data_IF_179428707303
#
_entry.id   IF_179428707303
#
_cell.length_a   1.000
_cell.length_b   1.000
_cell.length_c   1.000
_cell.angle_alpha   90.00
_cell.angle_beta   90.00
_cell.angle_gamma   90.00
#
_symmetry.space_group_name_H-M   'P 1'
#
loop_
_entity.id
_entity.type
_entity.pdbx_description
1 polymer ?
#
# COMPACT_ATOMS: atom_id res chain seq x y z
N UNK A 1 -10.97 -15.67 -2.81
CA UNK A 1 -11.58 -14.57 -2.04
C UNK A 1 -10.90 -13.33 -2.57
N UNK A 2 -11.28 -12.03 -2.60
CA UNK A 2 -10.78 -11.04 -2.85
C UNK A 2 -9.36 -10.06 -2.08
N UNK A 3 -8.68 -10.06 -2.88
CA UNK A 3 -7.58 -9.47 -2.24
C UNK A 3 -7.20 -7.95 -2.57
N UNK A 4 -7.09 -7.40 -1.72
CA UNK A 4 -6.60 -6.07 -1.72
C UNK A 4 -5.57 -5.67 -0.86
N UNK A 5 -4.76 -4.50 -1.78
CA UNK A 5 -3.40 -4.32 -1.20
C UNK A 5 -3.63 -3.01 -1.00
N UNK A 6 -3.55 -3.00 0.46
CA UNK A 6 -4.23 -1.91 1.13
C UNK A 6 -2.97 -0.64 1.60
N UNK A 7 -2.13 -1.59 1.80
CA UNK A 7 -0.64 -0.69 2.22
C UNK A 7 0.43 0.35 0.86
N UNK A 8 -0.42 0.26 0.03
CA UNK A 8 0.53 1.39 -0.96
C UNK A 8 -0.04 1.78 -2.29
N UNK A 9 0.06 2.65 -3.00
CA UNK A 9 -0.69 3.01 -4.19
C UNK A 9 -2.29 3.28 -4.29
N UNK A 10 -2.95 3.07 -5.43
CA UNK A 10 -4.77 3.84 -5.10
C UNK A 10 -5.12 2.78 -4.36
N UNK A 11 -5.04 1.97 -3.71
CA UNK A 11 -5.74 1.21 -2.73
C UNK A 11 -5.77 2.08 -1.67
N UNK A 12 -3.93 2.65 -0.79
CA UNK A 12 -3.87 3.45 0.09
C UNK A 12 -4.76 4.64 0.03
N UNK A 13 -4.67 5.39 -0.98
CA UNK A 13 -5.35 6.54 -1.30
C UNK A 13 -7.26 6.90 -1.61
N UNK A 14 -7.26 5.71 -1.86
CA UNK A 14 -9.16 5.23 -2.22
C UNK A 14 -9.52 4.91 -0.79
N UNK A 15 -8.58 3.73 0.12
CA UNK A 15 -9.28 3.34 1.37
C UNK A 15 -9.34 4.47 2.41
N UNK A 16 -10.38 4.56 3.40
CA UNK A 16 -10.56 5.79 4.65
C UNK A 16 -9.53 5.34 5.89
N UNK A 17 -8.90 5.96 6.30
CA UNK A 17 -7.96 6.04 7.00
C UNK A 17 -8.11 5.16 7.98
N UNK A 18 -9.44 5.01 8.59
CA UNK A 18 -9.93 4.39 9.71
C UNK A 18 -9.75 2.98 9.41
N UNK A 19 -10.25 2.31 8.23
CA UNK A 19 -10.46 1.05 7.72
C UNK A 19 -9.09 0.51 7.44
N UNK A 20 -8.20 1.31 6.80
CA UNK A 20 -6.81 1.27 6.63
C UNK A 20 -6.39 0.65 7.46
N UNK A 21 -6.53 1.91 8.72
CA UNK A 21 -5.45 1.22 10.15
C UNK A 21 -6.14 -0.15 10.74
N UNK A 22 -7.54 -0.22 10.44
CA UNK A 22 -7.88 -1.25 10.99
C UNK A 22 -7.18 -2.54 10.46
N UNK A 23 -6.78 -2.54 9.36
CA UNK A 23 -6.07 -3.65 8.73
C UNK A 23 -4.59 -3.74 8.88
N UNK A 24 -3.65 -2.46 8.99
CA UNK A 24 -2.80 -2.42 9.58
C UNK A 24 -2.78 -3.97 10.67
N UNK A 25 -3.96 -2.89 11.55
CA UNK A 25 -3.73 -4.37 13.34
C UNK A 25 -4.40 -5.41 13.03
N UNK A 26 -5.19 -5.88 12.09
CA UNK A 26 -5.33 -6.88 11.52
C UNK A 26 -4.01 -8.21 11.41
N UNK A 27 -2.70 -7.46 10.99
CA UNK A 27 -1.58 -8.21 10.72
C UNK A 27 -0.12 -8.31 11.60
N UNK A 28 0.32 -9.11 11.87
CA UNK A 28 1.83 -9.10 12.50
C UNK A 28 2.57 -7.98 11.49
N UNK A 29 2.85 -7.97 10.46
CA UNK A 29 3.94 -7.29 9.20
C UNK A 29 2.87 -6.63 8.03
N UNK A 30 3.07 -5.41 8.16
CA UNK A 30 2.68 -4.90 6.78
C UNK A 30 4.18 -3.81 6.45
N UNK A 31 3.73 -3.99 5.22
CA UNK A 31 5.29 -3.05 4.24
C UNK A 31 4.11 -2.20 3.31
N UNK A 32 4.60 -1.06 3.77
CA UNK A 32 4.48 0.06 2.74
C UNK A 32 4.92 0.76 1.32
N UNK A 33 4.41 0.41 0.28
CA UNK A 33 5.33 1.26 -1.10
C UNK A 33 4.27 1.73 -1.66
N UNK A 34 5.35 3.21 -1.99
CA UNK A 34 4.74 4.45 -2.64
C UNK A 34 5.55 5.04 -3.06
N UNK A 35 5.13 5.43 -4.34
CA UNK A 35 5.69 6.08 -5.44
C UNK A 35 5.48 8.04 -4.49
N UNK A 36 6.32 9.22 -5.22
CA UNK A 36 6.65 10.33 -4.96
C UNK A 36 5.02 10.66 -5.98
N UNK A 37 4.35 10.20 -7.06
CA UNK A 37 3.64 10.83 -7.42
C UNK A 37 2.47 10.36 -6.62
N UNK A 38 2.51 9.22 -5.82
CA UNK A 38 1.30 8.85 -4.72
C UNK A 38 0.83 10.51 -4.15
N UNK A 39 1.73 11.16 -3.98
CA UNK A 39 1.21 12.52 -2.38
C UNK A 39 1.67 13.99 -3.82
N UNK A 40 2.01 13.42 -4.74
CA UNK A 40 2.36 15.19 -5.81
C UNK A 40 0.58 15.29 -6.46
N UNK A 41 -0.04 16.09 -5.42
CA UNK A 41 -1.57 16.68 -5.96
C UNK A 41 -1.39 17.55 -7.11
N UNK A 42 -0.54 18.31 -7.17
CA UNK A 42 0.01 19.25 -8.81
C UNK A 42 0.35 18.43 -10.03
N UNK A 43 0.74 17.51 -9.91
CA UNK A 43 0.90 16.68 -11.06
C UNK A 43 -0.36 16.97 -12.35
N UNK A 44 0.37 16.79 -13.36
CA UNK A 44 -0.57 17.29 -14.82
C UNK A 44 -1.55 16.37 -14.77
N UNK A 45 -2.37 16.19 -14.96
CA UNK A 45 -3.68 14.89 -15.27
C UNK A 45 -3.33 14.73 -16.88
N UNK A 46 -3.22 13.71 -17.17
CA UNK A 46 -2.72 12.98 -18.58
C UNK A 46 -4.32 13.15 -19.63
N UNK A 47 -4.20 13.47 -20.50
CA UNK A 47 -5.22 13.44 -21.47
C UNK A 47 -5.51 12.06 -22.18
N UNK A 48 -6.53 11.49 -22.45
CA UNK A 48 -6.73 9.82 -23.08
C UNK A 48 -6.92 9.15 -22.43
N UNK A 49 -6.51 9.47 -20.95
CA UNK A 49 -7.21 7.93 -20.30
C UNK A 49 -8.70 7.84 -20.14
N UNK A 50 -9.47 6.88 -20.42
CA UNK A 50 -10.44 6.16 -20.02
C UNK A 50 -10.79 6.58 -18.50
N UNK A 51 -12.13 6.99 -18.36
CA UNK A 51 -12.76 7.52 -17.02
C UNK A 51 -11.92 6.54 -15.78
N UNK A 52 -12.30 5.07 -16.06
CA UNK A 52 -11.64 3.98 -14.80
C UNK A 52 -10.26 4.76 -14.86
N UNK A 53 -9.78 4.25 -15.54
CA UNK A 53 -7.84 4.79 -15.44
C UNK A 53 -7.27 6.05 -14.99
N UNK A 54 -8.45 7.09 -15.56
CA UNK A 54 -8.02 8.54 -15.22
C UNK A 54 -8.54 8.26 -13.40
N UNK A 55 -9.87 7.79 -13.10
CA UNK A 55 -9.85 7.33 -11.71
C UNK A 55 -8.64 6.63 -10.54
N UNK A 56 -8.83 5.57 -11.03
CA UNK A 56 -7.63 4.83 -10.72
C UNK A 56 -5.81 5.30 -10.11
N UNK A 57 -5.59 6.52 -11.66
CA UNK A 57 -4.21 7.08 -11.22
C UNK A 57 -4.66 8.19 -10.26
N UNK A 58 -5.68 9.23 -9.74
CA UNK A 58 -5.93 10.11 -9.50
C UNK A 58 -6.57 10.10 -8.01
N UNK A 59 -7.32 9.37 -7.69
CA UNK A 59 -8.22 9.27 -6.73
C UNK A 59 -7.32 9.27 -5.58
N UNK A 60 -8.16 10.20 -4.80
CA UNK A 60 -7.46 10.37 -3.12
C UNK A 60 -5.59 10.84 -2.70
N UNK A 61 -5.08 11.29 -4.34
CA UNK A 61 -3.92 12.12 -3.68
C UNK A 61 -3.78 13.16 -3.45
N UNK A 62 -4.75 14.12 -3.21
CA UNK A 62 -4.63 15.11 -2.34
C UNK A 62 -4.67 14.95 -0.97
N UNK A 63 -5.25 14.04 -0.96
CA UNK A 63 -5.17 13.55 0.90
C UNK A 63 -4.18 12.74 0.96
N UNK A 64 -3.52 12.24 0.45
CA UNK A 64 -2.41 11.00 0.41
C UNK A 64 -1.34 11.47 1.55
N UNK A 65 -1.19 12.69 1.73
CA UNK A 65 0.32 12.38 2.42
C UNK A 65 -0.40 13.02 4.07
N UNK A 66 -1.59 13.55 4.18
CA UNK A 66 -2.22 13.69 5.56
C UNK A 66 -2.49 12.07 6.11
N UNK A 67 -2.63 11.21 5.41
CA UNK A 67 -3.00 10.11 5.78
C UNK A 67 -1.81 9.36 5.76
N UNK A 68 -0.81 9.42 5.26
CA UNK A 68 0.68 9.06 5.74
C UNK A 68 1.07 9.69 6.60
N UNK A 69 0.95 10.77 7.02
CA UNK A 69 1.46 11.52 7.97
C UNK A 69 0.39 11.00 9.31
N UNK A 70 -0.54 10.99 9.28
CA UNK A 70 -1.28 10.06 10.34
C UNK A 70 -0.90 9.01 10.51
N UNK A 71 -0.70 8.31 10.00
CA UNK A 71 -0.60 6.74 10.00
C UNK A 71 0.90 6.60 10.49
N UNK A 72 2.29 7.59 10.31
CA UNK A 72 3.43 7.18 10.94
C UNK A 72 3.23 7.70 12.49
N UNK A 73 2.48 8.82 12.38
CA UNK A 73 2.15 9.60 14.02
C UNK A 73 1.82 8.16 15.29
N UNK A 74 0.93 7.38 14.33
CA UNK A 74 0.11 6.73 15.32
C UNK A 74 0.32 5.06 15.37
N UNK A 75 1.53 4.80 14.35
CA UNK A 75 1.87 3.52 14.31
C UNK A 75 3.60 3.43 14.06
N UNK A 76 4.07 2.24 14.82
CA UNK A 76 5.39 2.49 14.93
C UNK A 76 6.26 2.06 13.74
N UNK A 77 6.89 2.50 13.15
CA UNK A 77 7.41 2.21 11.84
C UNK A 77 9.44 2.16 11.97
N UNK A 78 9.64 0.88 10.78
CA UNK A 78 11.13 0.62 11.06
C UNK A 78 11.48 0.31 9.69
N UNK A 79 12.76 0.68 9.35
CA UNK A 79 13.41 0.40 7.82
C UNK A 79 13.05 -0.98 7.36
N UNK A 80 12.80 -1.47 5.92
CA UNK A 80 12.78 -2.43 5.10
C UNK A 80 13.91 -3.37 5.96
N UNK A 81 14.93 -3.03 5.92
CA UNK A 81 16.63 -3.86 6.29
C UNK A 81 16.13 -4.24 7.79
N UNK A 82 16.10 -3.41 8.57
CA UNK A 82 15.67 -3.80 9.90
C UNK A 82 14.63 -4.72 10.45
N UNK A 83 13.47 -4.95 9.38
CA UNK A 83 12.07 -5.48 9.80
C UNK A 83 12.54 -6.99 9.44
N UNK A 84 13.64 -7.14 7.70
CA UNK A 84 14.00 -8.03 7.52
C UNK A 84 15.09 -8.91 8.62
N UNK A 85 15.63 -8.45 9.02
CA UNK A 85 16.50 -8.73 10.01
C UNK A 85 15.49 -9.69 11.05
N UNK A 86 14.48 -8.74 11.49
CA UNK A 86 13.69 -9.10 12.65
C UNK A 86 12.73 -10.61 12.02
N UNK A 87 12.35 -11.29 11.18
CA UNK A 87 11.53 -12.09 10.65
C UNK A 87 12.34 -13.49 11.08
N UNK A 88 11.72 -14.19 11.70
CA UNK A 88 12.11 -15.90 11.55
C UNK A 88 11.65 -16.32 10.06
N UNK A 89 13.07 -16.37 9.27
CA UNK A 89 12.56 -17.04 7.42
C UNK A 89 12.24 -18.30 7.57
N UNK A 90 13.18 -19.07 8.78
CA UNK A 90 12.96 -20.86 8.49
C UNK A 90 11.19 -21.01 9.22
N UNK A 91 10.77 -20.16 9.57
CA UNK A 91 9.11 -20.65 10.13
C UNK A 91 8.30 -20.10 9.26
N UNK A 92 8.65 -19.58 8.38
CA UNK A 92 7.66 -19.07 7.31
C UNK A 92 6.94 -20.03 6.63
N UNK A 93 5.85 -19.46 5.33
CA UNK A 93 5.04 -20.22 5.07
C UNK A 93 6.17 -20.54 3.20
N UNK A 94 6.81 -21.55 3.01
CA UNK A 94 7.35 -21.83 1.77
C UNK A 94 5.96 -21.79 0.34
N UNK A 95 6.29 -20.98 -0.30
CA UNK A 95 5.81 -21.77 -1.60
C UNK A 95 6.54 -21.68 -3.29
N UNK A 96 6.59 -22.80 -3.90
CA UNK A 96 7.26 -23.56 -5.02
C UNK A 96 6.89 -22.39 -5.87
N UNK A 97 7.92 -22.10 -6.68
CA UNK A 97 7.66 -21.31 -7.78
C UNK A 97 6.76 -21.47 -9.05
N UNK A 98 6.58 -22.95 -9.08
CA UNK A 98 5.50 -23.59 -9.63
C UNK A 98 3.65 -23.28 -9.28
N UNK A 99 4.01 -23.26 -7.84
CA UNK A 99 2.68 -22.77 -7.68
C UNK A 99 2.38 -21.21 -7.86
N UNK A 100 3.13 -20.44 -8.30
CA UNK A 100 2.59 -19.60 -8.25
C UNK A 100 2.34 -19.17 -9.89
N UNK A 101 3.05 -19.86 -10.24
CA UNK A 101 2.48 -19.76 -12.58
C UNK A 101 1.65 -21.05 -12.77
N UNK A 102 0.78 -21.66 -11.80
CA UNK A 102 0.08 -22.34 -12.43
C UNK A 102 -0.91 -22.34 -12.87
N UNK A 103 -1.75 -22.57 -14.01
CA UNK A 103 -2.94 -21.77 -14.94
C UNK A 103 -4.25 -22.26 -14.02
#
# INVERSE_FOLDING_TARGET
GLKIVYSGGGYFRLMPGCLGRAMFHANEYNMTYFHLRDFDYGQPVLSGLSPIRKFKSYVGIKGALMKLESLLNQEETIPLLEAASMIDWGNRKKIHIKEIFHD
#
